data_IF_287191949907
#
_entry.id   IF_287191949907
#
_cell.length_a   1.000
_cell.length_b   1.000
_cell.length_c   1.000
_cell.angle_alpha   90.00
_cell.angle_beta   90.00
_cell.angle_gamma   90.00
#
_symmetry.space_group_name_H-M   'P 1'
#
loop_
_entity.id
_entity.type
_entity.pdbx_description
1 polymer ?
#
# COMPACT_ATOMS: atom_id res chain seq x y z
N UNK A 1 -8.82 10.24 0.94
CA UNK A 1 -8.50 9.66 2.55
C UNK A 1 -8.09 8.38 2.55
N UNK A 2 -9.06 7.57 1.66
CA UNK A 2 -8.48 5.69 1.68
C UNK A 2 -7.16 5.39 0.93
N UNK A 3 -6.81 6.31 0.37
CA UNK A 3 -4.91 6.48 -0.20
C UNK A 3 -4.31 7.05 0.75
N UNK A 4 -4.63 7.59 1.23
CA UNK A 4 -3.58 8.10 2.31
C UNK A 4 -3.51 7.33 3.77
N UNK A 5 -4.71 6.94 4.09
CA UNK A 5 -4.94 6.11 5.22
C UNK A 5 -3.88 4.78 4.97
N UNK A 6 -4.40 4.23 3.88
CA UNK A 6 -3.43 3.06 3.21
C UNK A 6 -1.81 3.51 3.26
N UNK A 7 -1.80 4.42 2.70
CA UNK A 7 0.11 4.78 2.76
C UNK A 7 0.70 5.32 4.25
N UNK A 8 -0.36 5.91 5.06
CA UNK A 8 -0.09 5.80 6.48
C UNK A 8 0.33 4.64 7.12
N UNK A 9 -0.70 3.60 7.06
CA UNK A 9 -0.64 2.57 7.72
C UNK A 9 0.47 1.84 6.88
N UNK A 10 0.78 1.28 5.38
CA UNK A 10 1.93 0.99 4.98
C UNK A 10 3.64 1.44 5.81
N UNK A 11 3.34 2.99 6.19
CA UNK A 11 4.01 3.31 6.93
C UNK A 11 4.89 2.50 8.51
N UNK A 12 3.40 2.57 9.07
CA UNK A 12 3.30 1.71 10.18
C UNK A 12 3.78 0.23 10.66
N UNK A 13 3.65 -0.58 9.59
CA UNK A 13 3.57 -1.70 9.35
C UNK A 13 4.99 -1.86 9.06
N UNK A 14 5.81 -1.03 7.97
CA UNK A 14 7.17 -1.31 7.90
C UNK A 14 8.06 -1.29 9.12
N UNK A 15 7.59 0.24 9.57
CA UNK A 15 8.52 0.58 10.86
C UNK A 15 7.92 -0.41 12.23
N UNK A 16 7.24 -1.58 12.27
CA UNK A 16 7.23 -2.66 12.79
C UNK A 16 7.72 -3.50 12.60
N UNK A 17 7.66 -4.07 11.10
CA UNK A 17 8.87 -5.07 10.56
C UNK A 17 10.35 -4.93 10.76
N UNK A 18 10.49 -3.62 11.19
CA UNK A 18 12.28 -3.24 11.43
C UNK A 18 12.31 -3.70 13.10
N UNK A 19 11.11 -3.07 13.88
CA UNK A 19 11.31 -3.42 15.10
C UNK A 19 11.32 -4.79 15.83
N UNK A 20 10.39 -5.84 15.53
CA UNK A 20 10.08 -7.05 15.76
C UNK A 20 10.54 -7.65 14.76
N UNK A 21 11.08 -7.77 13.45
CA UNK A 21 11.15 -8.84 12.89
C UNK A 21 12.32 -8.18 11.70
N UNK A 22 13.49 -7.43 12.57
CA UNK A 22 14.95 -6.31 11.21
C UNK A 22 14.62 -6.65 10.20
N UNK A 23 13.42 -6.29 9.75
CA UNK A 23 12.94 -6.04 8.10
C UNK A 23 14.01 -4.43 8.10
N UNK A 24 14.84 -4.75 6.37
CA UNK A 24 15.56 -3.75 6.21
C UNK A 24 14.34 -2.11 5.67
N UNK A 25 14.17 -1.03 6.28
CA UNK A 25 12.88 -0.19 5.50
C UNK A 25 13.47 0.57 4.56
N UNK A 26 12.56 0.43 3.43
CA UNK A 26 13.07 1.33 2.47
C UNK A 26 12.12 1.93 1.43
N UNK A 27 12.40 2.90 1.35
CA UNK A 27 10.95 3.58 0.28
C UNK A 27 10.89 2.76 -0.29
N UNK A 28 11.70 1.37 -1.58
CA UNK A 28 11.28 0.93 -2.49
C UNK A 28 10.49 -0.18 -2.33
N UNK A 29 10.48 -0.86 -0.65
CA UNK A 29 9.55 -1.34 0.01
C UNK A 29 8.47 -1.10 0.38
N UNK A 30 8.25 0.49 0.29
CA UNK A 30 6.84 1.02 0.90
C UNK A 30 5.89 1.44 -0.11
N UNK A 31 6.97 1.55 -1.63
CA UNK A 31 6.05 1.73 -2.61
C UNK A 31 5.38 0.57 -3.48
N UNK A 32 6.14 -0.61 -3.16
CA UNK A 32 5.48 -2.24 -3.34
C UNK A 32 4.51 -2.11 -2.45
N UNK A 33 4.77 -2.02 -1.57
CA UNK A 33 4.00 -2.73 -0.16
C UNK A 33 1.86 -1.83 -0.17
N UNK A 34 2.70 -0.59 -0.91
CA UNK A 34 1.27 0.75 -1.18
C UNK A 34 0.56 -0.18 -2.08
N UNK A 35 1.33 -0.58 -3.19
CA UNK A 35 0.48 -0.70 -4.81
C UNK A 35 -0.01 -1.99 -4.20
N UNK A 36 0.20 -2.92 -3.67
CA UNK A 36 0.12 -4.63 -2.84
C UNK A 36 -1.58 -4.13 -2.77
N UNK A 37 -1.33 -3.06 -1.64
CA UNK A 37 -2.90 -2.82 -1.25
C UNK A 37 -3.77 -2.06 -1.86
N UNK A 38 -3.38 -1.29 -2.91
CA UNK A 38 -4.33 -0.50 -3.42
C UNK A 38 -4.88 -1.38 -4.33
N UNK A 39 -4.08 -2.57 -4.94
CA UNK A 39 -4.10 -3.32 -6.23
C UNK A 39 -5.90 -4.35 -5.59
N UNK A 40 -5.68 -4.84 -4.08
CA UNK A 40 -6.60 -5.57 -3.27
C UNK A 40 -7.67 -4.43 -3.04
N UNK A 41 -7.69 -2.83 -2.92
CA UNK A 41 -8.86 -2.10 -2.44
C UNK A 41 -9.17 -1.65 -3.76
N UNK A 42 -8.35 -2.43 -5.29
CA UNK A 42 -9.39 -1.89 -6.68
C UNK A 42 -11.23 -2.76 -6.53
N UNK A 43 -10.50 -4.88 -6.10
CA UNK A 43 -11.52 -5.31 -6.15
C UNK A 43 -12.72 -4.61 -5.40
N UNK A 44 -12.57 -3.69 -4.55
CA UNK A 44 -13.83 -2.84 -4.01
C UNK A 44 -14.28 -1.88 -5.10
N UNK A 45 -14.12 -1.68 -6.75
CA UNK A 45 -14.23 -0.51 -7.42
C UNK A 45 -14.75 -1.53 -8.36
N UNK A 46 -16.21 -0.52 -8.88
CA UNK A 46 -16.66 -1.24 -10.45
C UNK A 46 -15.50 -1.52 -11.15
N UNK A 47 -15.37 -2.29 -12.22
CA UNK A 47 -14.98 -2.39 -13.64
C UNK A 47 -14.85 -1.34 -14.51
N UNK A 48 -15.62 -0.56 -14.99
CA UNK A 48 -16.05 0.82 -15.88
C UNK A 48 -14.55 1.65 -14.94
N UNK A 49 -14.60 1.43 -13.73
CA UNK A 49 -13.85 2.83 -13.17
C UNK A 49 -12.47 2.40 -12.37
N UNK A 50 -11.67 1.29 -12.68
CA UNK A 50 -10.60 0.61 -12.29
C UNK A 50 -9.65 1.16 -13.54
N UNK A 51 -10.26 0.99 -15.00
CA UNK A 51 -9.04 1.52 -15.71
C UNK A 51 -8.84 2.93 -15.96
N UNK A 52 -9.37 3.89 -15.45
CA UNK A 52 -9.03 5.12 -15.22
C UNK A 52 -8.17 5.32 -13.53
N UNK A 53 -7.48 4.29 -12.93
CA UNK A 53 -6.88 4.54 -11.69
C UNK A 53 -5.43 3.61 -12.21
N UNK A 54 -5.76 2.78 -13.16
CA UNK A 54 -4.64 1.89 -13.24
C UNK A 54 -3.48 2.54 -14.18
N UNK A 55 -4.13 3.32 -14.90
CA UNK A 55 -3.20 4.27 -15.59
C UNK A 55 -1.92 5.21 -15.43
#
# INVERSE_FOLDING_TARGET
MEIFTIAAWEIWKIRNGKIFEEQQPTLRLWIVKLKEQVLLHLHRVPEGLKQSIVQ
#
